data_IF_551723131140
#
_entry.id   IF_551723131140
#
_cell.length_a   1.000
_cell.length_b   1.000
_cell.length_c   1.000
_cell.angle_alpha   90.00
_cell.angle_beta   90.00
_cell.angle_gamma   90.00
#
_symmetry.space_group_name_H-M   'P 1'
#
loop_
_entity.id
_entity.type
_entity.pdbx_description
1 polymer ?
#
# COMPACT_ATOMS: atom_id res chain seq x y z
N UNK A 1 11.56 -18.50 -6.62
CA UNK A 1 10.69 -17.36 -7.79
C UNK A 1 11.88 -16.56 -8.29
N UNK A 2 12.16 -16.39 -9.68
CA UNK A 2 12.88 -15.57 -10.47
C UNK A 2 12.58 -13.96 -9.54
N UNK A 3 13.40 -13.12 -9.05
CA UNK A 3 13.30 -11.81 -8.95
C UNK A 3 12.67 -11.10 -9.78
N UNK A 4 12.61 -11.29 -10.85
CA UNK A 4 11.96 -10.25 -11.45
C UNK A 4 10.65 -10.68 -11.61
N UNK A 5 9.82 -11.57 -11.46
CA UNK A 5 8.42 -12.15 -11.36
C UNK A 5 7.77 -11.35 -9.71
N UNK A 6 8.61 -11.59 -8.80
CA UNK A 6 8.44 -10.98 -7.40
C UNK A 6 8.31 -9.42 -7.68
N UNK A 7 9.38 -8.82 -8.04
CA UNK A 7 9.12 -7.42 -8.47
C UNK A 7 7.80 -7.15 -9.14
N UNK A 8 7.61 -7.89 -10.32
CA UNK A 8 6.85 -7.48 -11.11
C UNK A 8 5.02 -7.59 -9.95
N UNK A 9 4.97 -8.67 -9.23
CA UNK A 9 3.97 -9.26 -8.31
C UNK A 9 3.66 -7.84 -7.18
N UNK A 10 4.59 -7.34 -6.94
CA UNK A 10 4.71 -6.43 -5.58
C UNK A 10 3.88 -5.05 -6.08
N UNK A 11 5.04 -4.86 -7.76
CA UNK A 11 4.19 -3.43 -8.49
C UNK A 11 3.08 -3.64 -8.52
N UNK A 12 2.06 -4.91 -9.43
CA UNK A 12 0.83 -5.07 -9.20
C UNK A 12 -0.31 -5.28 -7.91
N UNK A 13 0.57 -5.75 -6.60
CA UNK A 13 0.12 -5.33 -5.53
C UNK A 13 -0.65 -4.17 -5.45
N UNK A 14 1.10 -3.26 -4.89
CA UNK A 14 1.26 -1.67 -4.91
C UNK A 14 0.12 -1.11 -5.92
N UNK A 15 -0.16 -0.96 -7.23
CA UNK A 15 -1.13 -0.20 -8.12
C UNK A 15 -2.37 -1.24 -7.83
N UNK A 16 -2.72 -2.43 -7.49
CA UNK A 16 -3.89 -2.41 -6.81
C UNK A 16 -4.39 -1.63 -5.62
N UNK A 17 -3.82 -1.68 -4.52
CA UNK A 17 -3.92 -1.01 -3.25
C UNK A 17 -4.26 0.52 -3.53
N UNK A 18 -3.51 0.75 -4.08
CA UNK A 18 -3.38 2.47 -4.53
C UNK A 18 -4.17 2.63 -5.33
N UNK A 19 -4.67 2.40 -6.83
CA UNK A 19 -6.08 2.16 -7.46
C UNK A 19 -7.47 2.26 -6.18
N UNK A 20 -7.37 1.58 -5.64
CA UNK A 20 -8.68 1.64 -5.01
C UNK A 20 -8.72 2.53 -3.62
N UNK A 21 -8.09 3.21 -3.90
CA UNK A 21 -7.67 3.98 -2.57
C UNK A 21 -7.61 5.66 -3.47
N UNK A 22 -7.14 5.91 -4.58
CA UNK A 22 -7.82 6.67 -5.13
C UNK A 22 -8.88 6.44 -5.92
N UNK A 23 -9.32 6.02 -6.35
CA UNK A 23 -10.92 5.87 -6.60
C UNK A 23 -12.28 6.48 -5.54
N UNK A 24 -11.32 5.42 -3.77
CA UNK A 24 -12.39 5.57 -2.99
C UNK A 24 -12.47 7.13 -2.78
N UNK A 25 -11.42 8.16 -3.12
CA UNK A 25 -11.15 9.68 -2.78
C UNK A 25 -12.00 10.28 -4.04
N UNK A 26 -11.02 10.09 -5.04
CA UNK A 26 -12.30 10.20 -6.27
C UNK A 26 -13.90 10.34 -5.97
N UNK A 27 -14.62 9.24 -5.34
CA UNK A 27 -15.71 9.36 -5.29
C UNK A 27 -16.20 10.24 -4.16
N UNK A 28 -15.89 10.03 -3.07
CA UNK A 28 -15.39 10.67 -2.12
C UNK A 28 -15.95 12.09 -2.30
N UNK A 29 -14.71 12.84 -3.18
CA UNK A 29 -14.49 14.51 -3.48
C UNK A 29 -15.65 14.87 -4.75
N UNK A 30 -16.45 13.47 -5.32
CA UNK A 30 -17.49 14.03 -6.25
C UNK A 30 -16.86 14.51 -7.51
N UNK A 31 -15.77 13.68 -7.73
CA UNK A 31 -14.62 14.77 -8.92
C UNK A 31 -15.60 13.60 -10.28
N UNK A 32 -15.96 14.71 -11.11
CA UNK A 32 -16.76 13.53 -12.50
C UNK A 32 -15.77 13.48 -13.54
N UNK A 33 -14.70 13.77 -13.49
CA UNK A 33 -13.64 13.88 -14.80
C UNK A 33 -12.15 13.72 -13.90
N UNK A 34 -11.25 13.30 -14.40
CA UNK A 34 -9.22 13.34 -14.36
C UNK A 34 -8.50 13.07 -15.78
N UNK A 35 -7.38 13.57 -15.33
CA UNK A 35 -6.53 13.37 -16.42
C UNK A 35 -6.10 12.36 -16.60
N UNK A 36 -5.68 12.00 -17.99
CA UNK A 36 -5.20 10.54 -17.65
C UNK A 36 -3.57 10.29 -17.17
N UNK A 37 -2.78 12.05 -16.77
CA UNK A 37 -2.23 11.87 -16.57
C UNK A 37 -1.29 11.67 -15.22
N UNK A 38 -3.27 12.10 -14.33
CA UNK A 38 -3.14 12.06 -12.55
C UNK A 38 -3.10 10.90 -12.64
N UNK A 39 -3.73 9.51 -13.18
CA UNK A 39 -4.25 8.52 -13.25
C UNK A 39 -3.02 7.92 -13.65
N UNK A 40 -2.02 8.09 -14.59
CA UNK A 40 -0.50 7.92 -14.84
C UNK A 40 0.28 7.42 -13.78
N UNK A 41 0.43 8.82 -13.18
CA UNK A 41 1.07 9.25 -12.27
C UNK A 41 1.19 8.36 -10.83
N UNK A 42 -0.57 8.07 -10.47
CA UNK A 42 -1.27 7.45 -9.21
C UNK A 42 -0.85 6.12 -10.03
N UNK A 43 -0.75 5.39 -10.32
CA UNK A 43 -0.82 4.02 -11.10
C UNK A 43 0.80 3.79 -11.04
N UNK A 44 1.63 4.58 -11.09
CA UNK A 44 3.31 4.46 -11.72
C UNK A 44 3.39 4.70 -9.61
N UNK A 45 3.31 5.89 -9.13
CA UNK A 45 3.78 5.96 -7.85
C UNK A 45 2.88 4.83 -6.76
N UNK A 46 1.49 4.13 -6.87
CA UNK A 46 1.38 2.90 -6.28
C UNK A 46 2.05 1.88 -6.66
N UNK A 47 2.88 1.24 -8.27
CA UNK A 47 3.17 0.59 -8.01
C UNK A 47 4.72 0.80 -7.31
N UNK A 48 5.17 1.89 -7.53
CA UNK A 48 6.83 1.81 -6.37
C UNK A 48 6.82 1.92 -4.92
N UNK A 49 5.30 1.90 -4.72
CA UNK A 49 5.01 1.58 -3.00
C UNK A 49 5.04 0.26 -2.84
N UNK A 50 4.35 -0.63 -3.83
CA UNK A 50 4.04 -2.09 -3.98
C UNK A 50 6.01 -2.60 -3.61
N UNK A 51 6.69 -2.04 -4.90
CA UNK A 51 8.00 -2.41 -4.48
C UNK A 51 8.75 -2.16 -3.02
N UNK A 52 8.39 -0.96 -2.42
CA UNK A 52 9.17 -0.40 -1.26
C UNK A 52 8.49 -1.81 -0.36
N UNK A 53 6.87 -2.18 -0.26
CA UNK A 53 6.53 -3.33 0.62
C UNK A 53 7.81 -4.47 0.58
N UNK A 54 8.62 -4.17 -0.68
CA UNK A 54 9.55 -5.93 -0.43
C UNK A 54 10.66 -6.06 1.00
N UNK A 55 10.57 -4.44 1.97
CA UNK A 55 11.69 -4.67 2.79
C UNK A 55 11.39 -5.51 3.77
N UNK A 56 9.65 -5.35 3.78
CA UNK A 56 9.39 -6.48 4.53
C UNK A 56 9.82 -7.82 4.61
N UNK A 57 10.47 -8.22 3.60
CA UNK A 57 11.07 -9.57 3.42
C UNK A 57 12.13 -9.85 3.71
N UNK A 58 13.12 -8.67 4.16
CA UNK A 58 14.58 -8.69 4.82
C UNK A 58 14.45 -8.57 6.43
N UNK A 59 14.38 -9.90 6.48
CA UNK A 59 14.63 -10.09 8.06
C UNK A 59 15.70 -9.77 8.97
N UNK A 60 16.53 -8.82 8.17
CA UNK A 60 17.50 -8.05 8.65
C UNK A 60 17.58 -7.13 10.01
N UNK A 61 15.82 -6.68 10.25
CA UNK A 61 16.06 -5.37 11.22
C UNK A 61 14.71 -5.46 11.76
N UNK A 62 14.44 -5.12 13.20
CA UNK A 62 13.21 -5.69 13.22
C UNK A 62 12.38 -5.07 13.14
N UNK A 63 10.45 -5.71 13.34
CA UNK A 63 9.52 -5.64 12.22
C UNK A 63 9.15 -3.93 12.65
N UNK A 64 8.91 -3.57 13.91
CA UNK A 64 8.64 -2.20 14.49
C UNK A 64 9.37 -0.96 13.16
N UNK A 65 10.89 -1.53 13.21
CA UNK A 65 11.65 -0.33 12.63
C UNK A 65 11.38 -0.53 11.01
N UNK A 66 11.26 -1.88 9.98
CA UNK A 66 10.43 -2.06 9.02
C UNK A 66 9.39 -0.88 8.72
N UNK A 67 8.14 -1.26 9.54
CA UNK A 67 6.85 -0.44 9.71
C UNK A 67 7.07 1.53 9.18
N UNK A 68 8.14 1.25 10.52
CA UNK A 68 8.61 2.78 10.24
C UNK A 68 8.94 3.73 9.45
N UNK A 69 10.37 2.71 8.89
CA UNK A 69 11.18 3.15 7.25
C UNK A 69 9.68 3.31 6.24
N UNK A 70 8.89 1.75 6.10
CA UNK A 70 8.03 1.84 5.02
C UNK A 70 6.92 2.99 5.32
N UNK A 71 6.41 3.53 6.42
CA UNK A 71 5.76 4.51 6.69
C UNK A 71 6.48 5.84 5.67
N UNK A 72 7.83 6.32 6.44
CA UNK A 72 8.52 7.23 5.96
C UNK A 72 8.28 7.17 4.55
N UNK A 73 8.91 6.07 3.66
CA UNK A 73 8.96 5.97 1.82
C UNK A 73 8.12 6.19 1.61
N UNK A 74 6.55 5.21 2.05
CA UNK A 74 5.44 5.41 1.22
C UNK A 74 5.23 7.25 1.51
N UNK A 75 5.06 7.22 2.77
CA UNK A 75 4.60 9.06 2.70
C UNK A 75 5.37 10.58 1.81
N UNK A 76 6.50 9.68 1.55
CA UNK A 76 7.64 10.24 0.59
C UNK A 76 6.96 10.55 -0.76
N UNK A 77 6.56 9.12 -1.16
CA UNK A 77 5.75 8.90 -2.30
C UNK A 77 4.62 9.63 -2.59
N UNK A 78 4.09 9.50 -1.82
CA UNK A 78 2.57 10.01 -1.62
C UNK A 78 2.95 11.48 -1.68
N UNK A 79 3.92 12.42 -0.79
CA UNK A 79 4.13 13.55 -0.98
C UNK A 79 4.44 13.81 -2.36
N UNK A 80 5.40 13.41 -2.97
CA UNK A 80 5.85 13.54 -4.22
C UNK A 80 4.88 13.44 -5.29
N UNK A 81 3.72 12.41 -5.16
CA UNK A 81 2.45 12.53 -6.28
C UNK A 81 1.92 13.75 -5.86
N UNK A 82 1.44 14.41 -4.68
CA UNK A 82 0.64 15.73 -4.09
C UNK A 82 1.90 16.73 -4.75
N UNK A 83 2.96 16.55 -4.62
CA UNK A 83 3.65 17.84 -4.82
C UNK A 83 3.96 17.99 -6.65
N UNK A 84 3.70 17.13 -7.50
CA UNK A 84 3.21 17.09 -8.72
C UNK A 84 1.96 17.65 -9.27
N UNK A 85 1.04 17.50 -8.83
CA UNK A 85 -0.46 18.04 -8.63
C UNK A 85 -0.65 19.25 -8.44
N UNK A 86 0.41 19.82 -7.60
CA UNK A 86 0.61 21.47 -7.14
C UNK A 86 0.65 21.36 -5.99
N UNK A 87 -0.13 20.33 -5.36
CA UNK A 87 -0.37 20.48 -3.76
C UNK A 87 0.75 20.53 -2.53
N UNK A 88 1.03 21.42 -1.99
CA UNK A 88 1.92 21.71 -1.10
C UNK A 88 1.78 20.61 0.63
N UNK A 89 2.64 20.75 1.05
CA UNK A 89 2.58 20.13 2.28
C UNK A 89 1.72 20.81 3.47
N UNK A 90 0.88 19.94 3.94
CA UNK A 90 0.22 20.85 4.99
C UNK A 90 -0.12 19.15 6.08
N UNK A 91 -0.72 19.54 7.52
CA UNK A 91 -0.86 18.99 8.45
C UNK A 91 -2.39 17.86 8.30
N UNK A 92 -2.92 18.60 7.21
CA UNK A 92 -4.25 17.99 6.62
C UNK A 92 -3.68 16.75 6.39
N UNK A 93 -2.89 16.79 4.85
CA UNK A 93 -2.31 16.22 4.06
C UNK A 93 -1.44 14.87 5.03
N UNK A 94 -0.83 15.09 5.78
CA UNK A 94 -0.47 13.50 6.93
C UNK A 94 -1.43 13.15 7.71
N UNK A 95 -2.18 13.98 7.90
CA UNK A 95 -3.78 13.04 8.89
C UNK A 95 -4.49 12.46 8.10
N UNK A 96 -4.90 12.36 6.86
CA UNK A 96 -5.34 11.96 6.08
C UNK A 96 -4.57 10.74 5.41
N UNK A 97 -3.60 10.77 5.02
CA UNK A 97 -2.73 9.33 4.74
C UNK A 97 -2.10 9.02 5.87
N UNK A 98 -1.97 9.24 7.02
CA UNK A 98 -2.02 8.03 8.65
C UNK A 98 -3.18 7.53 8.41
N UNK A 99 -4.42 7.67 8.64
CA UNK A 99 -5.95 7.67 8.42
C UNK A 99 -5.61 6.23 7.54
N UNK A 100 -5.57 6.55 6.52
CA UNK A 100 -5.33 5.66 5.48
C UNK A 100 -4.54 5.01 5.38
N UNK A 101 -3.41 4.44 5.62
CA UNK A 101 -2.24 3.97 6.15
C UNK A 101 -2.69 2.95 7.55
N UNK A 102 -3.26 3.54 8.33
CA UNK A 102 -4.02 2.49 9.30
C UNK A 102 -4.89 1.64 9.06
N UNK A 103 -5.79 2.32 8.16
CA UNK A 103 -6.88 1.16 7.58
C UNK A 103 -6.54 -0.07 6.88
N UNK A 104 -5.28 0.36 5.66
CA UNK A 104 -5.06 -0.40 5.29
C UNK A 104 -4.24 -1.17 5.82
N UNK A 105 -3.15 -1.15 6.41
CA UNK A 105 -2.91 -1.41 7.53
C UNK A 105 -3.79 -2.83 8.15
N UNK A 106 -4.48 -2.25 8.51
CA UNK A 106 -6.01 -2.51 9.17
C UNK A 106 -6.22 -4.11 8.83
N UNK A 107 -6.57 -4.00 7.22
CA UNK A 107 -7.03 -4.41 5.98
C UNK A 107 -5.95 -5.85 5.84
N UNK A 108 -4.97 -5.68 5.85
CA UNK A 108 -3.32 -6.65 5.96
C UNK A 108 -3.82 -7.62 6.99
N UNK A 109 -3.92 -6.66 8.31
CA UNK A 109 -4.11 -7.45 9.82
C UNK A 109 -4.92 -8.48 9.61
N UNK A 110 -6.15 -8.07 9.46
CA UNK A 110 -7.51 -9.15 9.09
C UNK A 110 -7.04 -10.09 8.27
N UNK A 111 -6.33 -10.10 7.37
CA UNK A 111 -6.41 -11.13 5.93
C UNK A 111 -5.58 -11.87 6.25
N UNK A 112 -4.16 -11.31 7.16
CA UNK A 112 -3.29 -12.39 7.23
C UNK A 112 -3.68 -13.36 8.77
N UNK A 113 -4.14 -12.36 9.71
CA UNK A 113 -4.83 -13.54 10.68
C UNK A 113 -5.95 -14.35 10.43
N UNK A 114 -6.74 -13.97 9.85
CA UNK A 114 -7.62 -15.34 8.99
C UNK A 114 -6.74 -16.16 7.90
N UNK A 115 -6.25 -15.97 7.65
CA UNK A 115 -5.26 -17.06 6.41
C UNK A 115 -4.71 -17.93 7.59
N UNK A 116 -3.88 -17.18 8.61
CA UNK A 116 -3.04 -18.35 9.31
C UNK A 116 -4.04 -19.30 10.03
N UNK A 117 -4.97 -18.88 10.87
CA UNK A 117 -6.43 -19.56 11.26
C UNK A 117 -6.77 -20.38 10.48
N UNK A 118 -6.93 -19.99 9.12
CA UNK A 118 -7.49 -21.06 8.40
C UNK A 118 -6.41 -22.28 7.79
N UNK A 119 -5.09 -21.98 7.83
CA UNK A 119 -4.04 -22.78 7.84
C UNK A 119 -4.64 -24.12 8.97
N UNK A 120 -4.25 -23.43 10.11
CA UNK A 120 -4.06 -24.09 11.52
C UNK A 120 -5.65 -24.75 11.11
N UNK A 121 -6.66 -24.59 10.89
CA UNK A 121 -7.59 -25.75 10.95
C UNK A 121 -7.91 -26.53 10.21
N UNK A 122 -7.09 -26.43 8.41
CA UNK A 122 -7.13 -27.26 7.69
C UNK A 122 -5.74 -28.50 7.88
N UNK A 123 -5.37 -27.87 9.03
CA UNK A 123 -4.17 -29.26 9.57
C UNK A 123 -4.75 -29.55 10.97
N UNK A 124 -5.55 -29.28 11.25
CA UNK A 124 -6.43 -30.26 12.58
C UNK A 124 -7.44 -30.91 11.66
N UNK A 125 -8.09 -30.80 10.66
CA UNK A 125 -9.37 -31.55 10.14
C UNK A 125 -8.36 -32.80 9.13
N UNK A 126 -6.73 -32.60 9.03
CA UNK A 126 -6.39 -33.55 8.08
C UNK A 126 -5.94 -34.30 9.30
N UNK A 127 -5.56 -34.00 10.23
CA UNK A 127 -4.94 -34.73 11.57
C UNK A 127 -5.68 -35.16 12.19
N UNK A 128 -6.99 -35.27 12.31
CA UNK A 128 -8.38 -35.93 13.24
C UNK A 128 -8.83 -36.51 12.48
#
# INVERSE_FOLDING_TARGET
MNYVKRVIIYFLMGVGFGSLVYLFFLWQSGAETQTVQHIANVVFISGLIGLVSMIFEVEAIPVAWEILIHFCLVYGLYSWLEKLNGIVWSWHLLGEFSLTYLVIWFVIYISFNNRVKNINQRLREKNG
#
